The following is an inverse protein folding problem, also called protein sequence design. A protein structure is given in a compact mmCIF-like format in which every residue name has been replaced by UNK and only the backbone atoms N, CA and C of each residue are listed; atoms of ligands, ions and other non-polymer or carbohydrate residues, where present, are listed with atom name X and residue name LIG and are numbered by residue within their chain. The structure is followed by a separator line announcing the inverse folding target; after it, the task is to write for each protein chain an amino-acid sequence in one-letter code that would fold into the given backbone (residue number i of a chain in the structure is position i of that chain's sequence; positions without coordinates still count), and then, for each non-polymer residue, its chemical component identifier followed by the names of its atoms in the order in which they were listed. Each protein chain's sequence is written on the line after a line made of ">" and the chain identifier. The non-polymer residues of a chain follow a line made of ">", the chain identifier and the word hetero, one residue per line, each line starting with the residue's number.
data_IF_616771017734
#
_entry.id   IF_616771017734
#
_cell.length_a   1.000
_cell.length_b   1.000
_cell.length_c   1.000
_cell.angle_alpha   90.00
_cell.angle_beta   90.00
_cell.angle_gamma   90.00
#
_symmetry.space_group_name_H-M   'P 1'
#
loop_
_entity.id
_entity.type
_entity.pdbx_description
1 polymer ?
#
# COMPACT_ATOMS: atom_id res chain seq x y z
N UNK A 1 -16.08 -8.76 -4.08
CA UNK A 1 -15.75 -8.20 -3.15
C UNK A 1 -17.00 -7.08 -2.72
N UNK A 2 -17.75 -6.66 -1.65
CA UNK A 2 -18.53 -5.61 -1.52
C UNK A 2 -17.39 -4.34 -0.20
N UNK A 3 -17.39 -3.19 -0.86
CA UNK A 3 -16.90 -1.90 -0.24
C UNK A 3 -18.19 -0.78 0.11
N UNK A 4 -18.46 -0.69 0.84
CA UNK A 4 -19.18 0.62 1.10
C UNK A 4 -18.45 1.80 1.88
N UNK A 5 -18.81 2.46 0.97
CA UNK A 5 -17.91 4.46 1.31
C UNK A 5 -19.40 5.10 2.07
N UNK A 6 -18.98 5.42 3.22
CA UNK A 6 -19.77 6.89 3.79
C UNK A 6 -19.08 8.05 3.86
N UNK A 7 -19.45 9.06 3.54
CA UNK A 7 -19.08 10.31 3.10
C UNK A 7 -19.52 11.54 2.98
N UNK A 8 -19.49 12.47 3.01
CA UNK A 8 -20.47 14.20 2.92
C UNK A 8 -20.13 14.55 1.69
N UNK A 9 -18.86 13.86 0.65
CA UNK A 9 -19.10 13.96 -0.65
C UNK A 9 -18.68 12.89 -1.63
N UNK A 10 -19.59 12.78 -1.98
CA UNK A 10 -19.77 11.10 -2.70
C UNK A 10 -19.34 11.19 -3.73
N UNK A 11 -19.15 12.81 -4.78
CA UNK A 11 -18.70 12.65 -6.33
C UNK A 11 -17.57 12.79 -6.44
N UNK A 12 -16.70 13.10 -4.96
CA UNK A 12 -14.73 12.81 -5.27
C UNK A 12 -14.69 11.62 -5.57
N UNK A 13 -15.54 10.37 -5.50
CA UNK A 13 -15.24 9.20 -6.11
C UNK A 13 -15.57 8.61 -7.55
N UNK A 14 -16.58 9.39 -7.97
CA UNK A 14 -17.32 9.40 -9.50
C UNK A 14 -16.01 8.66 -10.92
N UNK A 15 -14.97 9.80 -10.34
CA UNK A 15 -13.92 9.59 -11.58
C UNK A 15 -12.90 8.62 -10.51
N UNK A 16 -12.69 8.01 -9.77
CA UNK A 16 -11.75 7.49 -9.21
C UNK A 16 -12.01 5.95 -9.36
N UNK A 17 -13.78 5.62 -9.15
CA UNK A 17 -14.03 4.29 -9.44
C UNK A 17 -14.40 3.41 -10.39
N UNK A 18 -14.35 4.86 -11.95
CA UNK A 18 -14.81 4.17 -12.77
C UNK A 18 -13.69 4.50 -13.89
N UNK A 19 -12.11 4.61 -13.21
CA UNK A 19 -11.17 4.28 -14.19
C UNK A 19 -10.49 3.39 -13.98
N UNK A 20 -9.32 2.98 -15.18
CA UNK A 20 -8.46 2.35 -14.98
C UNK A 20 -8.71 0.58 -14.47
N UNK A 21 -8.24 0.20 -13.43
CA UNK A 21 -8.35 -1.12 -12.97
C UNK A 21 -9.31 -1.51 -11.80
N UNK A 22 -10.30 -0.35 -11.34
CA UNK A 22 -11.22 0.08 -10.25
C UNK A 22 -12.56 -0.25 -11.53
N UNK A 23 -12.34 0.66 -12.21
CA UNK A 23 -13.85 0.67 -13.31
C UNK A 23 -14.02 -0.91 -13.61
N UNK A 24 -12.64 -1.46 -14.41
CA UNK A 24 -12.58 -2.74 -15.23
C UNK A 24 -13.43 -3.58 -14.23
N UNK A 25 -12.60 -4.18 -12.81
CA UNK A 25 -13.23 -4.97 -11.87
C UNK A 25 -14.73 -4.75 -11.45
N UNK A 26 -15.07 -3.67 -11.24
CA UNK A 26 -16.52 -3.67 -11.16
C UNK A 26 -17.29 -3.20 -12.25
N UNK A 27 -17.06 -3.33 -13.58
CA UNK A 27 -17.73 -3.87 -14.57
C UNK A 27 -17.82 -5.41 -14.88
N UNK A 28 -16.33 -5.96 -14.61
CA UNK A 28 -16.97 -7.39 -14.12
C UNK A 28 -17.52 -8.29 -12.88
N UNK A 29 -17.94 -7.63 -12.39
CA UNK A 29 -18.69 -7.95 -11.21
C UNK A 29 -17.56 -8.11 -10.26
N UNK A 30 -16.25 -8.24 -9.81
CA UNK A 30 -15.62 -8.64 -8.84
C UNK A 30 -15.61 -8.01 -7.86
N UNK A 31 -15.90 -6.27 -7.88
CA UNK A 31 -15.81 -5.53 -7.37
C UNK A 31 -17.40 -4.68 -6.94
N UNK A 32 -18.01 -5.07 -5.95
CA UNK A 32 -19.32 -3.99 -5.75
C UNK A 32 -18.87 -2.91 -4.64
N UNK A 33 -18.37 -1.78 -5.27
CA UNK A 33 -18.36 -0.75 -4.55
C UNK A 33 -19.51 0.51 -4.73
N UNK A 34 -19.76 0.70 -3.42
CA UNK A 34 -20.98 1.74 -3.37
C UNK A 34 -20.63 3.19 -2.61
N UNK A 35 -21.17 3.99 -2.85
CA UNK A 35 -20.75 5.52 -2.07
C UNK A 35 -22.32 5.83 -1.83
N UNK A 36 -22.44 6.28 -0.18
CA UNK A 36 -23.69 6.65 0.45
C UNK A 36 -22.80 7.84 0.83
N UNK A 37 -24.33 9.03 0.66
CA UNK A 37 -23.74 10.33 1.70
C UNK A 37 -24.46 10.42 2.75
N UNK A 38 -23.90 10.73 3.89
CA UNK A 38 -24.03 10.65 5.10
C UNK A 38 -25.19 11.76 5.67
N UNK A 39 -25.00 12.75 4.33
CA UNK A 39 -26.16 13.91 5.05
C UNK A 39 -27.42 13.38 4.27
N UNK A 40 -27.88 12.55 3.93
CA UNK A 40 -29.29 11.84 3.60
C UNK A 40 -29.78 11.37 5.05
N UNK A 41 -28.83 11.19 6.28
CA UNK A 41 -29.42 10.25 7.22
C UNK A 41 -29.54 11.65 8.47
N UNK A 42 -29.44 12.98 8.12
CA UNK A 42 -29.46 13.38 9.09
C UNK A 42 -30.91 14.47 8.76
N UNK A 43 -31.14 14.75 10.31
CA UNK A 43 -32.75 15.12 10.63
C UNK A 43 -32.79 16.45 10.23
N UNK A 44 -33.78 16.90 10.58
CA UNK A 44 -34.26 18.25 10.20
C UNK A 44 -34.06 19.12 8.26
N UNK A 45 -35.16 20.19 8.07
CA UNK A 45 -34.49 20.98 7.26
C UNK A 45 -33.81 21.19 6.34
N UNK A 46 -32.25 21.21 7.46
CA UNK A 46 -30.93 22.17 7.22
C UNK A 46 -30.04 20.80 6.92
N UNK A 47 -30.25 19.37 7.26
CA UNK A 47 -29.38 18.00 7.27
C UNK A 47 -28.14 18.52 7.71
N UNK A 48 -28.49 18.75 9.55
CA UNK A 48 -26.98 18.58 9.79
C UNK A 48 -26.56 17.75 10.09
N UNK A 49 -25.09 17.46 9.35
CA UNK A 49 -24.26 16.48 10.20
C UNK A 49 -22.97 16.72 10.81
N UNK A 50 -23.05 18.24 11.39
CA UNK A 50 -21.72 18.25 12.61
C UNK A 50 -22.19 19.39 13.29
N UNK A 51 -21.93 19.66 14.56
CA UNK A 51 -22.19 20.62 15.48
C UNK A 51 -20.79 20.82 16.33
N UNK A 52 -20.71 22.02 17.04
CA UNK A 52 -19.32 22.60 18.04
C UNK A 52 -19.44 21.47 19.18
N UNK A 53 -17.84 20.94 19.15
CA UNK A 53 -17.75 20.14 20.32
C UNK A 53 -18.15 20.96 21.97
N UNK A 54 -18.23 19.77 22.27
CA UNK A 54 -18.57 20.04 23.80
C UNK A 54 -17.34 20.01 25.12
N UNK A 55 -17.01 21.35 25.98
CA UNK A 55 -15.58 21.58 26.21
C UNK A 55 -15.38 23.19 25.66
N UNK A 56 -15.67 23.39 24.12
CA UNK A 56 -14.84 24.44 23.51
C UNK A 56 -14.02 24.25 22.70
N UNK A 57 -13.29 25.02 21.69
CA UNK A 57 -12.66 24.36 20.77
C UNK A 57 -12.96 25.00 19.55
N UNK A 58 -12.01 25.03 18.69
CA UNK A 58 -11.90 25.56 16.96
C UNK A 58 -12.81 24.17 16.44
N UNK A 59 -13.49 24.40 15.27
CA UNK A 59 -14.09 23.49 14.61
C UNK A 59 -15.43 22.50 15.04
N UNK A 60 -15.51 21.73 14.36
CA UNK A 60 -16.79 20.70 14.09
C UNK A 60 -16.70 19.99 14.23
N UNK A 61 -17.10 19.04 15.08
CA UNK A 61 -17.56 17.38 14.80
C UNK A 61 -18.69 16.99 13.98
N UNK A 62 -18.52 15.68 13.92
CA UNK A 62 -19.70 15.03 12.98
C UNK A 62 -20.21 14.49 14.09
N UNK A 63 -21.88 14.94 13.95
CA UNK A 63 -22.95 14.45 14.85
C UNK A 63 -23.33 12.41 14.78
N UNK A 64 -22.84 12.24 16.02
CA UNK A 64 -23.57 10.68 15.67
C UNK A 64 -24.72 10.19 14.96
N UNK A 65 -25.88 10.85 15.29
CA UNK A 65 -26.78 10.30 14.56
C UNK A 65 -26.77 10.09 13.03
N UNK A 66 -26.45 10.81 12.36
CA UNK A 66 -26.50 10.64 10.55
C UNK A 66 -25.33 9.90 10.75
N UNK A 67 -24.24 10.15 10.92
CA UNK A 67 -23.18 8.75 10.88
C UNK A 67 -23.87 7.30 11.53
N UNK A 68 -23.86 7.19 12.61
CA UNK A 68 -24.42 6.39 12.44
C UNK A 68 -25.21 5.34 12.12
N UNK A 69 -26.99 6.36 12.06
CA UNK A 69 -28.35 5.86 10.90
C UNK A 69 -27.47 5.58 9.54
N UNK A 70 -26.81 6.03 8.84
CA UNK A 70 -26.26 5.99 7.64
C UNK A 70 -25.43 4.68 7.72
N UNK A 71 -24.63 3.99 9.07
CA UNK A 71 -23.83 3.15 8.87
C UNK A 71 -24.66 1.81 9.04
N UNK A 72 -25.81 1.93 10.28
CA UNK A 72 -26.88 0.77 10.30
C UNK A 72 -27.70 0.83 8.77
N UNK A 73 -27.99 1.63 8.48
CA UNK A 73 -28.68 1.25 7.04
C UNK A 73 -28.03 0.62 5.80
N UNK A 74 -26.70 1.18 5.91
CA UNK A 74 -25.91 0.07 4.78
C UNK A 74 -25.69 -1.14 5.36
N UNK A 75 -24.99 -1.36 6.53
CA UNK A 75 -25.33 -2.86 6.94
C UNK A 75 -26.21 -3.26 6.69
N UNK A 76 -27.65 -3.12 7.42
CA UNK A 76 -28.80 -3.37 7.15
C UNK A 76 -28.84 -4.28 5.31
N UNK A 77 -28.62 -3.20 4.68
CA UNK A 77 -29.11 -3.28 3.11
C UNK A 77 -28.02 -4.74 2.87
N UNK A 78 -26.69 -4.76 3.52
CA UNK A 78 -26.31 -5.83 2.71
C UNK A 78 -26.48 -7.14 3.40
N UNK A 79 -26.76 -7.36 4.76
CA UNK A 79 -27.72 -8.18 5.33
C UNK A 79 -28.61 -8.82 4.63
N UNK A 80 -29.77 -8.05 3.99
CA UNK A 80 -30.68 -8.08 3.35
C UNK A 80 -30.72 -9.05 1.94
N UNK A 81 -29.07 -8.07 1.46
CA UNK A 81 -28.91 -8.87 0.35
C UNK A 81 -28.18 -10.54 0.54
N UNK A 82 -28.12 -10.76 1.57
CA UNK A 82 -27.56 -12.19 1.85
C UNK A 82 -28.47 -12.97 2.04
N UNK A 83 -29.97 -12.52 2.51
CA UNK A 83 -30.51 -13.56 3.26
C UNK A 83 -31.16 -13.94 1.60
N UNK A 84 -30.59 -15.15 1.22
CA UNK A 84 -30.64 -16.47 -0.27
C UNK A 84 -29.24 -17.04 -0.27
N UNK A 85 -28.43 -16.58 0.17
CA UNK A 85 -27.32 -17.39 -0.29
C UNK A 85 -26.81 -18.17 1.31
N UNK A 86 -26.60 -19.32 0.86
CA UNK A 86 -26.42 -20.44 2.27
C UNK A 86 -24.92 -19.42 2.91
N UNK A 87 -24.83 -18.43 3.48
CA UNK A 87 -23.97 -18.01 4.11
C UNK A 87 -24.34 -17.97 5.70
N UNK A 88 -23.26 -19.35 6.08
CA UNK A 88 -23.39 -19.09 7.56
C UNK A 88 -23.35 -17.64 8.62
N UNK A 89 -23.45 -17.60 9.59
CA UNK A 89 -23.78 -16.89 10.45
C UNK A 89 -22.42 -15.88 10.71
N UNK A 90 -21.34 -16.13 10.27
CA UNK A 90 -19.61 -15.52 10.55
C UNK A 90 -19.41 -14.80 8.91
N UNK A 91 -20.10 -13.38 8.88
CA UNK A 91 -19.49 -12.27 9.18
C UNK A 91 -19.58 -10.99 9.37
N UNK A 92 -19.55 -10.62 10.80
CA UNK A 92 -20.19 -9.03 10.40
C UNK A 92 -19.04 -8.03 9.73
N UNK A 93 -19.97 -7.33 8.78
CA UNK A 93 -19.24 -6.57 7.92
C UNK A 93 -18.32 -5.45 8.52
N UNK A 94 -16.91 -5.32 9.08
CA UNK A 94 -16.26 -4.16 9.87
C UNK A 94 -17.36 -2.92 9.26
N UNK A 95 -17.28 -2.03 9.98
CA UNK A 95 -17.44 -0.64 10.04
C UNK A 95 -15.91 -0.01 10.44
N UNK A 96 -15.51 0.46 9.33
CA UNK A 96 -13.51 1.13 9.79
C UNK A 96 -14.15 2.85 9.63
N UNK A 97 -13.67 3.10 10.99
CA UNK A 97 -13.44 4.61 10.85
C UNK A 97 -12.56 5.08 10.14
N UNK A 98 -12.59 6.29 9.24
CA UNK A 98 -10.92 6.72 8.84
C UNK A 98 -10.37 8.01 9.59
N UNK A 99 -9.59 7.61 10.23
CA UNK A 99 -8.86 8.35 11.13
C UNK A 99 -7.43 8.28 11.79
N UNK A 100 -6.76 9.32 11.61
CA UNK A 100 -5.36 9.23 11.99
C UNK A 100 -4.52 8.64 13.28
N UNK A 101 -5.57 8.92 14.51
CA UNK A 101 -5.28 7.84 15.85
C UNK A 101 -5.51 6.59 15.51
N UNK A 102 -6.06 6.11 14.54
CA UNK A 102 -6.43 4.66 14.09
C UNK A 102 -4.92 3.47 14.03
N UNK A 103 -4.99 1.88 13.60
CA UNK A 103 -4.42 1.14 13.16
C UNK A 103 -3.71 1.59 11.90
N UNK A 104 -2.32 1.60 11.80
CA UNK A 104 -1.52 1.85 10.70
C UNK A 104 -2.33 0.82 9.62
N UNK A 105 -2.67 1.41 8.26
CA UNK A 105 -2.38 1.16 7.17
C UNK A 105 -0.89 -0.33 6.59
N UNK A 106 -0.82 -1.07 6.98
CA UNK A 106 0.30 -1.64 6.08
C UNK A 106 -0.12 -2.60 5.45
N UNK A 107 0.49 -3.35 4.43
CA UNK A 107 0.44 -4.49 3.74
C UNK A 107 -0.15 -5.59 4.50
N UNK A 108 0.26 -6.28 5.42
CA UNK A 108 -0.52 -6.86 6.58
C UNK A 108 -2.28 -6.70 6.46
N UNK A 109 -2.28 -5.33 6.73
CA UNK A 109 -3.98 -4.81 6.84
C UNK A 109 -4.66 -4.96 5.73
N UNK A 110 -3.97 -4.71 4.78
CA UNK A 110 -4.11 -4.54 3.28
C UNK A 110 -4.78 -5.95 2.95
N UNK A 111 -3.62 -7.21 3.16
CA UNK A 111 -4.44 -8.71 3.02
C UNK A 111 -5.12 -9.17 3.80
N UNK A 112 -5.30 -8.65 5.21
CA UNK A 112 -6.76 -8.98 6.18
C UNK A 112 -7.84 -8.27 5.62
N UNK A 113 -8.19 -7.14 4.44
CA UNK A 113 -9.27 -6.49 4.86
C UNK A 113 -9.76 -7.40 3.59
N UNK A 114 -8.46 -8.04 2.81
CA UNK A 114 -9.10 -8.25 1.20
C UNK A 114 -9.65 -9.65 1.16
N UNK A 115 -9.74 -10.11 2.38
CA UNK A 115 -10.34 -11.73 2.56
C UNK A 115 -11.54 -11.38 3.28
N UNK A 116 -11.97 -10.12 3.42
CA UNK A 116 -13.34 -10.23 3.81
C UNK A 116 -14.01 -9.94 2.48
N UNK A 117 -15.36 -10.74 3.04
CA UNK A 117 -16.35 -10.66 1.50
C UNK A 117 -16.68 -8.89 1.36
N UNK A 118 -16.96 -8.50 2.64
CA UNK A 118 -17.46 -7.39 2.42
C UNK A 118 -16.68 -6.17 3.95
N UNK A 119 -16.57 -4.96 3.52
CA UNK A 119 -15.95 -3.75 4.32
C UNK A 119 -17.19 -2.10 3.96
N UNK A 120 -16.91 -1.71 5.45
CA UNK A 120 -17.83 -0.75 5.56
C UNK A 120 -16.94 0.47 5.76
N UNK A 121 -16.39 1.28 4.65
CA UNK A 121 -15.35 2.59 5.51
C UNK A 121 -16.40 4.05 5.98
N UNK A 122 -16.06 5.04 6.92
CA UNK A 122 -16.48 5.72 6.70
C UNK A 122 -15.52 7.10 7.29
N UNK A 123 -15.47 8.06 6.36
CA UNK A 123 -15.09 8.86 6.31
C UNK A 123 -15.40 10.12 7.15
N UNK A 124 -13.96 10.08 7.81
CA UNK A 124 -14.25 11.59 8.72
C UNK A 124 -14.05 13.35 8.09
N UNK A 125 -14.68 14.16 8.61
CA UNK A 125 -14.42 15.41 8.08
C UNK A 125 -13.93 16.11 9.36
N UNK A 126 -13.89 17.58 9.04
CA UNK A 126 -13.64 18.85 10.29
C UNK A 126 -12.56 18.10 11.21
N UNK A 127 -13.00 18.31 12.70
CA UNK A 127 -12.63 17.59 13.33
C UNK A 127 -11.86 16.21 13.67
N UNK A 128 -13.16 15.53 12.88
CA UNK A 128 -13.54 13.67 13.17
C UNK A 128 -14.83 13.85 13.60
N UNK A 129 -14.84 12.66 14.22
CA UNK A 129 -16.43 12.35 14.75
C UNK A 129 -16.43 12.59 16.33
N UNK A 130 -17.66 12.64 16.65
CA UNK A 130 -18.13 12.40 18.15
C UNK A 130 -17.72 10.79 18.54
N UNK A 131 -16.62 10.93 19.81
CA UNK A 131 -16.08 9.87 19.81
C UNK A 131 -17.52 8.30 20.48
N UNK A 132 -18.83 8.73 20.25
CA UNK A 132 -19.73 7.78 20.58
C UNK A 132 -19.62 6.92 19.60
N UNK A 133 -19.79 7.01 18.49
CA UNK A 133 -19.42 6.94 16.89
C UNK A 133 -18.89 5.51 17.12
N UNK A 134 -17.50 5.61 17.40
CA UNK A 134 -17.27 4.24 17.47
C UNK A 134 -17.62 2.79 18.32
N UNK A 135 -17.90 3.68 19.75
CA UNK A 135 -18.56 2.58 20.36
C UNK A 135 -20.20 2.03 20.25
N UNK A 136 -20.84 2.96 19.16
CA UNK A 136 -22.24 2.47 18.89
C UNK A 136 -21.95 1.88 18.04
N UNK A 137 -21.16 1.94 16.64
CA UNK A 137 -21.21 0.92 15.80
C UNK A 137 -19.74 -0.32 16.00
N UNK A 138 -19.83 -0.40 17.43
CA UNK A 138 -18.39 -1.30 17.45
C UNK A 138 -17.53 -1.53 16.46
N UNK A 139 -16.90 -0.09 16.02
CA UNK A 139 -16.34 0.44 15.04
C UNK A 139 -14.23 -0.22 15.19
N UNK A 140 -13.56 -0.36 14.18
CA UNK A 140 -12.78 -0.50 13.91
C UNK A 140 -11.94 1.17 13.53
N UNK A 141 -10.70 1.69 14.20
CA UNK A 141 -10.02 2.90 13.76
C UNK A 141 -9.18 2.26 12.71
N UNK A 142 -9.01 3.39 11.48
CA UNK A 142 -7.91 2.79 10.62
C UNK A 142 -7.22 4.08 10.01
N UNK A 143 -6.03 4.46 9.99
CA UNK A 143 -5.11 5.49 9.91
C UNK A 143 -4.21 5.14 8.63
N UNK A 144 -3.62 5.95 7.40
CA UNK A 144 -2.89 5.68 6.29
C UNK A 144 -1.79 6.59 6.68
N UNK A 145 -1.16 7.01 7.80
CA UNK A 145 -0.14 7.65 8.23
C UNK A 145 -0.24 8.64 9.31
N UNK A 146 1.18 8.73 9.62
CA UNK A 146 1.35 9.81 10.79
C UNK A 146 1.52 11.44 9.98
N UNK A 147 0.47 11.73 9.36
CA UNK A 147 -0.09 13.09 8.55
C UNK A 147 -1.66 12.89 8.61
N UNK A 148 -1.99 14.50 8.42
CA UNK A 148 -3.35 14.93 8.54
C UNK A 148 -4.11 15.02 7.42
N UNK A 149 -5.07 14.94 6.97
CA UNK A 149 -5.77 14.90 5.84
C UNK A 149 -6.80 15.68 5.90
N UNK A 150 -7.60 16.30 5.14
CA UNK A 150 -9.30 17.67 5.51
C UNK A 150 -10.15 16.57 5.34
N UNK A 151 -10.02 15.09 5.26
CA UNK A 151 -10.91 14.04 5.30
C UNK A 151 -10.44 12.46 4.88
N UNK A 152 -11.64 12.06 5.44
CA UNK A 152 -11.64 10.24 5.04
C UNK A 152 -11.32 9.89 3.35
N UNK A 153 -11.87 10.36 2.69
CA UNK A 153 -11.92 10.30 1.14
C UNK A 153 -11.02 10.09 0.88
N UNK A 154 -9.64 10.66 0.86
CA UNK A 154 -8.47 10.21 0.34
C UNK A 154 -8.10 8.80 1.02
N UNK A 155 -7.60 9.10 2.04
CA UNK A 155 -7.61 7.65 2.63
C UNK A 155 -9.01 6.42 2.34
N UNK A 156 -9.54 6.50 2.54
CA UNK A 156 -11.03 5.57 1.64
C UNK A 156 -10.52 5.14 0.28
N UNK A 157 -10.05 6.34 -0.72
CA UNK A 157 -9.62 5.82 -1.80
C UNK A 157 -7.83 5.00 -2.03
N UNK A 158 -7.16 5.29 -0.85
CA UNK A 158 -5.95 4.27 -0.66
C UNK A 158 -5.88 3.17 -0.46
N UNK A 159 -7.08 3.24 0.78
CA UNK A 159 -7.66 1.73 1.31
C UNK A 159 -8.11 0.75 -0.02
N UNK A 160 -9.18 1.39 -0.59
CA UNK A 160 -10.01 0.85 -1.93
C UNK A 160 -8.75 0.61 -3.10
N UNK A 161 -8.08 1.03 -3.19
CA UNK A 161 -6.69 0.97 -4.02
C UNK A 161 -5.95 -0.62 -3.90
N UNK A 162 -5.51 -0.32 -2.60
CA UNK A 162 -4.86 -1.09 -1.72
C UNK A 162 -5.31 -2.40 -1.91
N UNK A 163 -6.91 -2.90 -1.58
CA UNK A 163 -7.11 -4.17 -1.04
C UNK A 163 -7.81 -4.56 -2.33
N UNK A 164 -7.97 -3.75 -3.61
CA UNK A 164 -9.14 -4.18 -4.51
C UNK A 164 -8.25 -4.50 -5.46
N UNK A 165 -6.35 -4.99 -5.41
CA UNK A 165 -5.44 -5.15 -6.09
C UNK A 165 -5.10 -6.57 -5.75
N UNK A 166 -5.68 -7.33 -4.93
CA UNK A 166 -5.40 -8.14 -3.70
C UNK A 166 -6.88 -8.89 -4.07
N UNK A 167 -7.98 -8.42 -4.54
CA UNK A 167 -9.18 -9.59 -4.63
C UNK A 167 -8.97 -10.26 -6.14
N UNK A 168 -9.02 -11.83 -6.32
CA UNK A 168 -9.24 -12.68 -7.59
C UNK A 168 -9.05 -12.06 -8.54
N UNK A 169 -8.87 -12.38 -9.51
CA UNK A 169 -8.96 -11.37 -10.85
C UNK A 169 -9.05 -10.13 -11.76
N UNK A 170 -8.59 -9.43 -10.19
CA UNK A 170 -8.74 -7.95 -10.76
C UNK A 170 -7.28 -7.64 -11.29
N UNK A 171 -6.18 -8.03 -11.09
CA UNK A 171 -4.92 -7.48 -11.78
C UNK A 171 -4.41 -9.03 -12.66
N UNK A 172 -5.27 -9.57 -13.05
CA UNK A 172 -5.45 -11.03 -14.17
C UNK A 172 -4.01 -11.79 -13.86
N UNK A 173 -2.93 -11.57 -13.18
CA UNK A 173 -1.61 -12.03 -13.30
C UNK A 173 -1.34 -11.72 -11.49
N UNK A 174 -2.05 -12.92 -10.70
CA UNK A 174 -1.33 -13.44 -9.66
C UNK A 174 -0.20 -13.50 -8.99
N UNK A 175 0.76 -13.42 -10.14
CA UNK A 175 1.87 -13.61 -9.81
C UNK A 175 2.82 -12.19 -9.62
N UNK A 176 2.05 -11.40 -10.24
CA UNK A 176 2.55 -10.05 -10.38
C UNK A 176 2.81 -8.96 -8.44
N UNK A 177 1.18 -9.61 -8.16
CA UNK A 177 0.79 -9.13 -6.51
C UNK A 177 2.09 -9.53 -5.34
N UNK A 178 2.28 -10.96 -5.82
CA UNK A 178 3.43 -11.52 -4.39
C UNK A 178 4.77 -11.47 -4.92
N UNK A 179 4.83 -10.36 -6.23
CA UNK A 179 6.23 -10.10 -6.59
C UNK A 179 6.57 -8.66 -5.98
N UNK A 180 5.52 -7.33 -5.85
CA UNK A 180 5.18 -6.54 -5.62
C UNK A 180 6.23 -5.87 -4.52
N UNK A 181 6.82 -5.20 -4.13
CA UNK A 181 7.27 -4.16 -2.65
C UNK A 181 6.27 -4.29 -1.66
N UNK A 182 6.73 -5.09 -0.46
CA UNK A 182 6.42 -5.68 0.67
C UNK A 182 5.48 -6.91 0.42
N UNK A 183 5.13 -7.68 -0.38
CA UNK A 183 4.14 -8.73 -0.94
C UNK A 183 5.15 -10.20 -0.15
N UNK A 184 6.49 -9.57 -0.21
CA UNK A 184 7.70 -11.17 0.39
C UNK A 184 7.38 -11.59 1.76
N UNK A 185 7.91 -12.58 1.92
CA UNK A 185 8.62 -12.51 3.64
C UNK A 185 9.30 -11.71 4.46
N UNK A 186 9.69 -11.32 3.62
CA UNK A 186 10.55 -10.16 4.66
C UNK A 186 10.12 -8.65 4.44
N UNK A 187 9.10 -8.31 4.06
CA UNK A 187 8.33 -6.64 3.70
C UNK A 187 9.27 -6.22 2.70
N UNK A 188 10.06 -6.97 1.91
CA UNK A 188 11.46 -6.15 0.57
C UNK A 188 10.98 -4.45 -0.07
N UNK A 189 11.64 -3.76 -0.07
CA UNK A 189 10.86 -3.09 -1.40
C UNK A 189 11.52 -3.72 -2.69
N UNK A 190 11.08 -3.78 -3.64
CA UNK A 190 11.52 -3.88 -5.19
C UNK A 190 13.08 -2.97 -5.20
N UNK A 191 13.72 -3.90 -5.90
CA UNK A 191 15.34 -3.35 -7.14
C UNK A 191 14.50 -2.68 -7.88
N UNK A 192 15.47 -2.12 -8.72
CA UNK A 192 15.33 -1.12 -10.12
C UNK A 192 14.76 -2.03 -10.81
N UNK A 193 13.48 -1.42 -11.53
CA UNK A 193 13.18 -2.31 -12.86
C UNK A 193 13.79 -1.39 -14.22
N UNK A 194 14.38 -1.99 -15.15
CA UNK A 194 14.40 -1.79 -15.99
C UNK A 194 13.63 -1.89 -17.27
N UNK A 195 13.33 -0.97 -18.46
CA UNK A 195 12.57 -1.39 -19.48
C UNK A 195 13.42 -0.79 -21.14
N UNK A 196 12.95 -1.22 -22.36
CA UNK A 196 13.29 -0.49 -23.23
C UNK A 196 13.91 0.84 -23.34
N UNK A 197 14.69 1.82 -23.87
CA UNK A 197 15.49 0.90 -24.49
C UNK A 197 17.04 0.15 -24.38
N UNK A 198 17.59 -0.23 -24.32
CA UNK A 198 18.89 -0.86 -23.92
C UNK A 198 19.97 0.11 -23.16
N UNK A 199 19.91 1.37 -24.05
CA UNK A 199 21.14 2.51 -23.58
C UNK A 199 19.82 3.71 -23.53
N UNK A 200 19.91 4.30 -22.43
CA UNK A 200 19.22 5.85 -22.44
C UNK A 200 20.24 6.72 -21.81
N UNK A 201 20.55 7.85 -22.70
CA UNK A 201 21.63 8.72 -22.33
C UNK A 201 22.94 8.22 -21.66
N UNK A 202 23.39 7.33 -22.50
CA UNK A 202 24.75 6.65 -21.72
C UNK A 202 24.19 5.77 -21.03
N UNK A 203 23.17 5.65 -19.91
CA UNK A 203 22.84 4.65 -19.50
C UNK A 203 22.57 3.24 -19.90
N UNK A 204 23.25 2.25 -19.11
CA UNK A 204 22.99 0.90 -19.41
C UNK A 204 21.76 0.08 -18.86
N UNK A 205 21.33 -0.89 -19.06
CA UNK A 205 20.27 -1.91 -18.63
C UNK A 205 21.45 -2.99 -17.92
N UNK A 206 21.62 -3.34 -16.65
CA UNK A 206 22.65 -4.40 -16.12
C UNK A 206 22.47 -5.64 -17.28
N UNK A 207 23.84 -6.22 -17.55
CA UNK A 207 24.10 -7.14 -18.26
C UNK A 207 23.54 -8.45 -17.91
N UNK A 208 23.16 -8.60 -16.76
CA UNK A 208 22.80 -9.77 -16.10
C UNK A 208 21.29 -9.51 -16.62
N UNK A 209 20.69 -8.42 -16.81
CA UNK A 209 19.32 -8.75 -17.19
C UNK A 209 19.07 -9.21 -18.48
N UNK A 210 19.87 -8.63 -19.26
CA UNK A 210 19.73 -9.14 -20.62
C UNK A 210 20.71 -10.60 -20.99
N UNK A 211 20.75 -11.23 -19.85
CA UNK A 211 21.43 -12.59 -20.04
C UNK A 211 20.51 -14.11 -20.75
N UNK A 212 19.28 -13.68 -19.95
CA UNK A 212 18.20 -14.43 -20.44
C UNK A 212 18.63 -15.55 -19.20
N UNK A 213 19.58 -15.65 -18.48
CA UNK A 213 19.89 -16.60 -17.00
C UNK A 213 18.90 -16.09 -15.94
N UNK A 214 17.55 -17.28 -16.21
CA UNK A 214 16.42 -16.66 -15.01
C UNK A 214 17.00 -16.84 -13.36
N UNK A 215 18.16 -18.10 -13.09
CA UNK A 215 18.76 -17.66 -11.62
C UNK A 215 19.45 -16.72 -11.48
N UNK A 216 20.74 -16.51 -12.40
CA UNK A 216 21.30 -15.27 -12.08
C UNK A 216 20.34 -13.88 -11.69
N UNK A 217 19.30 -13.59 -12.85
CA UNK A 217 18.28 -12.42 -12.26
C UNK A 217 17.46 -12.50 -11.23
N UNK A 218 17.08 -13.47 -11.09
CA UNK A 218 16.18 -13.95 -9.77
C UNK A 218 17.11 -13.45 -8.99
N UNK A 219 18.60 -14.12 -8.58
CA UNK A 219 19.40 -13.62 -7.41
C UNK A 219 19.64 -11.87 -7.11
N UNK A 220 20.05 -11.41 -8.73
CA UNK A 220 20.05 -9.98 -8.78
C UNK A 220 19.07 -9.03 -8.53
N UNK A 221 17.96 -9.91 -8.43
CA UNK A 221 16.94 -8.77 -7.88
C UNK A 221 16.85 -9.19 -6.49
N UNK A 222 17.03 -10.19 -6.02
CA UNK A 222 16.99 -10.45 -4.66
C UNK A 222 18.05 -9.77 -4.37
N UNK A 223 18.84 -9.45 -4.57
CA UNK A 223 20.44 -8.54 -3.63
C UNK A 223 19.74 -7.35 -3.94
N UNK A 224 19.87 -6.62 -5.00
CA UNK A 224 18.65 -5.26 -4.95
C UNK A 224 17.46 -4.92 -4.46
N UNK A 225 16.42 -5.66 -4.45
CA UNK A 225 15.51 -5.85 -2.95
C UNK A 225 16.08 -5.47 -1.68
N UNK A 226 17.40 -5.70 -1.29
CA UNK A 226 17.85 -6.16 0.06
C UNK A 226 18.75 -4.59 -0.06
N UNK A 227 19.49 -4.32 -0.90
CA UNK A 227 20.10 -2.68 -1.09
C UNK A 227 18.54 -1.73 -0.71
N UNK A 228 17.61 -1.89 -1.66
CA UNK A 228 16.65 -0.85 -1.93
C UNK A 228 16.00 -0.65 -0.22
N UNK A 229 15.54 -1.67 0.08
CA UNK A 229 14.86 -1.92 1.64
C UNK A 229 16.17 -1.08 2.69
N UNK A 230 17.35 -1.39 2.67
CA UNK A 230 18.24 -0.80 3.70
C UNK A 230 18.36 0.40 3.53
N UNK A 231 18.45 1.28 1.93
CA UNK A 231 18.80 2.43 2.00
C UNK A 231 17.23 3.03 2.38
N UNK A 232 16.07 2.68 1.59
CA UNK A 232 14.91 3.20 2.65
C UNK A 232 14.77 3.59 3.71
N UNK A 233 15.10 2.22 4.63
CA UNK A 233 15.37 2.42 5.92
C UNK A 233 16.43 3.20 6.62
N UNK A 234 17.68 3.40 6.01
CA UNK A 234 18.52 4.29 6.18
C UNK A 234 18.05 5.81 7.13
N UNK A 235 18.29 5.97 7.99
CA UNK A 235 17.78 7.43 8.67
C UNK A 235 18.72 8.33 7.73
N UNK A 236 18.24 9.81 8.13
CA UNK A 236 19.41 10.91 7.30
C UNK A 236 20.87 10.61 7.38
N UNK A 237 21.41 10.22 8.56
CA UNK A 237 22.74 10.14 8.82
C UNK A 237 23.40 9.11 8.40
N UNK A 238 22.23 7.52 7.67
CA UNK A 238 23.00 6.21 7.39
C UNK A 238 22.96 5.91 5.59
N UNK A 239 22.55 6.84 5.20
CA UNK A 239 22.61 7.04 3.41
C UNK A 239 23.65 6.75 2.97
N UNK A 240 23.62 5.56 2.74
CA UNK A 240 25.16 4.95 2.47
C UNK A 240 25.33 6.36 0.36
N UNK A 241 26.69 6.78 0.70
CA UNK A 241 26.71 7.38 -0.75
C UNK A 241 26.45 6.81 -1.53
N UNK A 242 25.39 7.44 -3.08
CA UNK A 242 25.24 6.83 -3.95
C UNK A 242 26.59 6.32 -4.77
N UNK A 243 26.12 5.07 -5.28
CA UNK A 243 28.04 3.97 -6.11
C UNK A 243 27.44 5.45 -6.79
N UNK A 244 28.85 6.09 -6.94
CA UNK A 244 28.86 6.92 -8.30
C UNK A 244 28.68 5.70 -9.57
N UNK A 245 28.03 5.88 -10.81
CA UNK A 245 27.60 5.66 -11.83
C UNK A 245 28.77 5.30 -12.97
N UNK A 246 29.53 6.25 -12.07
CA UNK A 246 31.39 6.49 -13.14
C UNK A 246 32.29 5.40 -13.00
N UNK A 247 32.30 4.86 -12.32
CA UNK A 247 33.48 3.57 -11.69
C UNK A 247 33.04 2.51 -12.73
N UNK A 248 34.36 2.45 -13.89
CA UNK A 248 34.16 1.15 -14.78
C UNK A 248 34.73 0.28 -14.04
N UNK A 249 35.33 -0.95 -13.98
CA UNK A 249 35.98 -1.85 -13.28
C UNK A 249 37.51 -1.52 -13.23
N UNK A 250 38.10 -1.16 -12.34
CA UNK A 250 39.61 -1.28 -12.28
C UNK A 250 40.28 -2.34 -12.48
N UNK A 251 41.29 -3.05 -13.90
CA UNK A 251 41.82 -3.98 -13.77
C UNK A 251 42.29 -4.60 -12.56
N UNK A 252 42.36 -5.24 -11.93
CA UNK A 252 43.12 -5.56 -10.60
C UNK A 252 44.80 -5.75 -11.46
N UNK A 253 45.47 -5.37 -10.95
CA UNK A 253 47.17 -5.93 -11.53
C UNK A 253 47.55 -6.76 -10.81
N UNK A 254 47.78 -7.83 -11.55
CA UNK A 254 49.00 -8.94 -11.37
C UNK A 254 49.35 -9.32 -9.96
N UNK A 255 48.83 -10.29 -9.27
CA UNK A 255 49.69 -10.25 -7.95
C UNK A 255 51.40 -11.38 -8.33
N UNK A 256 52.40 -10.55 -7.20
CA UNK A 256 53.96 -11.15 -7.87
C UNK A 256 54.14 -12.60 -7.63
N UNK A 257 54.36 -13.42 -8.75
CA UNK A 257 54.82 -14.86 -8.62
C UNK A 257 56.12 -14.89 -7.84
N UNK A 258 55.74 -15.37 -6.82
CA UNK A 258 56.74 -16.50 -6.19
C UNK A 258 57.87 -17.08 -6.85
N UNK A 259 59.14 -16.76 -6.80
CA UNK A 259 60.52 -17.64 -7.52
C UNK A 259 61.00 -18.15 -6.16
N UNK A 260 60.82 -19.36 -5.99
CA UNK A 260 62.03 -20.12 -5.36
C UNK A 260 62.54 -21.49 -5.90
N UNK A 261 64.11 -20.84 -5.89
CA UNK A 261 65.06 -21.98 -6.31
C UNK A 261 65.52 -21.36 -7.91
N UNK A 262 67.30 -21.77 -7.59
CA UNK A 262 68.20 -22.48 -6.91
C UNK A 262 69.69 -21.93 -7.56
N UNK A 263 70.68 -22.07 -6.52
CA UNK A 263 72.19 -22.44 -6.88
C UNK A 263 72.62 -22.72 -8.62
N UNK A 264 73.64 -22.17 -8.31
CA UNK A 264 74.83 -22.27 -9.51
C UNK A 264 76.46 -21.51 -8.73
N UNK A 265 77.39 -22.67 -8.61
CA UNK A 265 78.02 -22.24 -8.51
C UNK A 265 79.38 -22.19 -8.92
N UNK A 266 80.52 -21.30 -8.53
CA UNK A 266 82.04 -21.12 -8.37
C UNK A 266 82.42 -20.89 -10.01
N UNK A 267 84.03 -19.85 -9.71
CA UNK A 267 84.45 -19.84 -8.75
C UNK A 267 85.78 -18.85 -9.17
N UNK A 268 86.90 -18.16 -8.10
CA UNK A 268 87.75 -17.23 -8.45
C UNK A 268 88.36 -15.96 -8.82
N UNK A 269 89.03 -15.49 -8.43
CA UNK A 269 90.73 -15.68 -7.57
C UNK A 269 90.76 -14.52 -7.15
N UNK A 270 91.57 -13.93 -6.39
CA UNK A 270 92.09 -13.12 -5.11
C UNK A 270 93.16 -12.44 -6.32
N UNK A 271 94.11 -11.46 -5.64
CA UNK A 271 94.70 -10.94 -4.70
C UNK A 271 94.69 -10.07 -3.38
#
# INVERSE_FOLDING_TARGET
>A
MRIDILTLFPEMFTGFLDGSLLGAARASGLLDIRVTNIRDFAEGVHRQVDDRPFGGGPGMLLMPGPVVACAEHVVADGLQAAVGADVGVQAASPVILLTPGGRRLTQEVVEELSRRERIVLVCGRYEGFDARVRTALGAEELSIGDFVLSGGEVAAMVVVDAVCRLVPGVLGDEESARQDSFSNPGRLVEGPQYTRPREFRGMGVPDVLLSGDHGKIAKWRQEQAIVATRRRDAGPSDRPGEPSMNQSPVPTKKAPELTARAIETTPRSVP
#
